data_IF_775388506157
#
_entry.id   IF_775388506157
#
_cell.length_a   1.000
_cell.length_b   1.000
_cell.length_c   1.000
_cell.angle_alpha   90.00
_cell.angle_beta   90.00
_cell.angle_gamma   90.00
#
_symmetry.space_group_name_H-M   'P 1'
#
loop_
_entity.id
_entity.type
_entity.pdbx_description
1 polymer ?
#
# COMPACT_ATOMS: atom_id res chain seq x y z
N UNK A 1 -17.74 34.71 7.49
CA UNK A 1 -17.58 33.69 6.33
C UNK A 1 -17.83 32.13 6.85
N UNK A 2 -19.17 31.52 6.79
CA UNK A 2 -19.61 30.47 7.27
C UNK A 2 -19.05 29.36 6.56
N UNK A 3 -17.75 28.78 7.40
CA UNK A 3 -17.02 27.35 7.23
C UNK A 3 -17.96 26.64 6.75
N UNK A 4 -18.06 26.27 5.20
CA UNK A 4 -18.48 24.91 4.68
C UNK A 4 -18.25 23.69 5.29
N UNK A 5 -19.30 23.02 6.19
CA UNK A 5 -19.17 21.95 6.70
C UNK A 5 -18.45 20.60 6.11
N UNK A 6 -17.73 19.80 6.23
CA UNK A 6 -16.66 18.70 5.58
C UNK A 6 -18.63 17.71 4.72
N UNK A 7 -19.61 17.79 5.57
CA UNK A 7 -20.71 17.15 4.65
C UNK A 7 -20.95 17.49 3.58
N UNK A 8 -21.05 19.16 3.20
CA UNK A 8 -21.55 19.59 2.18
C UNK A 8 -20.67 19.73 1.11
N UNK A 9 -19.46 19.16 1.52
CA UNK A 9 -18.38 18.72 0.38
C UNK A 9 -18.31 17.63 -0.31
N UNK A 10 -18.81 16.99 0.94
CA UNK A 10 -19.20 15.55 0.37
C UNK A 10 -20.16 15.10 -0.85
N UNK A 11 -21.51 15.95 -0.33
CA UNK A 11 -22.00 15.95 -1.02
C UNK A 11 -21.88 16.41 -2.21
N UNK A 12 -21.15 17.90 -2.54
CA UNK A 12 -21.08 18.13 -3.95
C UNK A 12 -20.33 17.30 -4.87
N UNK A 13 -19.24 16.77 -3.97
CA UNK A 13 -17.92 15.37 -4.86
C UNK A 13 -19.37 14.12 -5.41
N UNK A 14 -20.17 13.94 -4.41
CA UNK A 14 -20.98 12.64 -5.24
C UNK A 14 -21.92 13.62 -5.97
N UNK A 15 -22.25 14.72 -6.57
CA UNK A 15 -23.67 15.07 -6.82
C UNK A 15 -22.38 15.39 -8.58
N UNK A 16 -21.02 15.86 -8.03
CA UNK A 16 -19.65 15.83 -9.44
C UNK A 16 -19.71 14.41 -10.41
N UNK A 17 -19.77 13.60 -9.55
CA UNK A 17 -19.60 12.08 -9.76
C UNK A 17 -20.88 11.66 -10.50
N UNK A 18 -21.68 11.69 -10.02
CA UNK A 18 -23.20 11.28 -10.76
C UNK A 18 -23.87 12.28 -11.92
N UNK A 19 -23.10 13.43 -12.09
CA UNK A 19 -23.11 14.72 -13.18
C UNK A 19 -22.53 14.04 -14.80
N UNK A 20 -21.62 13.01 -14.07
CA UNK A 20 -20.59 12.22 -15.47
C UNK A 20 -20.83 11.10 -15.83
N UNK A 21 -22.15 11.57 -16.76
CA UNK A 21 -23.17 10.46 -17.72
C UNK A 21 -22.89 9.78 -17.36
N UNK A 22 -23.77 8.56 -18.23
CA UNK A 22 -24.44 7.39 -18.31
C UNK A 22 -23.24 6.65 -18.74
N UNK A 23 -23.30 5.36 -18.12
CA UNK A 23 -22.45 4.20 -18.51
C UNK A 23 -22.26 4.03 -20.06
N UNK A 24 -21.03 4.20 -20.25
CA UNK A 24 -20.78 3.91 -22.14
C UNK A 24 -20.79 2.28 -22.46
N UNK A 25 -21.78 1.98 -23.01
CA UNK A 25 -21.76 0.47 -23.31
C UNK A 25 -20.73 0.05 -24.03
N UNK A 26 -19.81 -0.96 -22.73
CA UNK A 26 -18.71 -1.83 -23.30
C UNK A 26 -19.08 -2.57 -24.40
N UNK A 27 -18.34 -1.98 -25.75
CA UNK A 27 -18.31 -2.49 -26.81
C UNK A 27 -16.64 -3.41 -27.32
N UNK A 28 -17.63 -5.14 -26.84
CA UNK A 28 -16.36 -5.73 -26.80
C UNK A 28 -15.83 -5.95 -28.61
N UNK A 29 -14.29 -6.17 -28.69
CA UNK A 29 -13.31 -6.33 -30.01
C UNK A 29 -13.31 -7.52 -29.90
N UNK A 30 -14.47 -8.07 -30.89
CA UNK A 30 -13.92 -9.64 -31.49
C UNK A 30 -13.13 -9.50 -32.50
N UNK A 31 -12.26 -10.19 -32.25
CA UNK A 31 -10.59 -10.65 -33.04
C UNK A 31 -10.79 -11.84 -33.68
N UNK A 32 -11.33 -12.59 -34.79
CA UNK A 32 -11.19 -13.79 -35.21
C UNK A 32 -9.78 -14.31 -34.90
N UNK A 33 -9.93 -15.40 -34.36
CA UNK A 33 -8.88 -16.79 -35.59
C UNK A 33 -8.04 -17.22 -36.25
N UNK A 34 -7.21 -17.06 -36.86
CA UNK A 34 -6.63 -17.71 -37.85
C UNK A 34 -5.40 -18.12 -37.85
N UNK A 35 -5.08 -19.03 -38.11
CA UNK A 35 -3.52 -19.92 -37.81
C UNK A 35 -3.12 -19.73 -38.93
N UNK A 36 -1.72 -19.31 -39.30
CA UNK A 36 -0.55 -19.82 -40.32
C UNK A 36 0.44 -19.77 -39.97
N UNK A 37 1.31 -20.98 -40.42
CA UNK A 37 2.56 -21.67 -40.41
C UNK A 37 3.63 -20.97 -40.83
N UNK A 38 4.89 -21.37 -39.76
CA UNK A 38 6.47 -21.49 -40.42
C UNK A 38 6.98 -20.91 -41.50
N UNK A 39 8.02 -20.57 -40.96
CA UNK A 39 9.47 -19.93 -42.02
C UNK A 39 10.41 -19.46 -41.50
N UNK A 40 11.19 -20.63 -41.39
CA UNK A 40 12.80 -20.18 -41.39
C UNK A 40 13.45 -18.77 -40.87
N UNK A 41 14.79 -19.56 -40.27
CA UNK A 41 15.96 -19.04 -39.95
C UNK A 41 16.81 -18.01 -40.92
N UNK A 42 16.93 -16.95 -40.27
CA UNK A 42 18.56 -16.05 -40.51
C UNK A 42 18.13 -14.56 -40.38
N UNK A 43 18.90 -14.18 -39.30
CA UNK A 43 20.81 -13.94 -39.23
C UNK A 43 20.58 -13.35 -37.63
N UNK A 44 21.46 -13.90 -36.85
CA UNK A 44 21.98 -13.50 -35.38
C UNK A 44 22.75 -12.39 -36.09
N UNK A 45 22.41 -11.32 -36.25
CA UNK A 45 23.12 -9.80 -36.29
C UNK A 45 23.76 -9.98 -34.92
N UNK A 46 24.97 -9.83 -34.76
CA UNK A 46 25.60 -9.45 -33.53
C UNK A 46 25.81 -8.12 -33.79
N UNK A 47 24.51 -7.43 -33.04
CA UNK A 47 24.82 -5.87 -33.27
C UNK A 47 25.61 -5.71 -31.94
N UNK A 48 26.85 -5.72 -31.73
CA UNK A 48 28.07 -4.75 -30.67
C UNK A 48 27.43 -3.94 -30.16
N UNK A 49 26.56 -4.11 -28.63
CA UNK A 49 26.10 -3.11 -27.76
C UNK A 49 27.14 -2.54 -26.75
N UNK A 50 27.55 -1.41 -27.82
CA UNK A 50 28.49 -0.57 -26.87
C UNK A 50 27.78 -0.56 -25.48
N UNK A 51 28.70 -0.46 -24.21
CA UNK A 51 27.86 -0.12 -22.76
C UNK A 51 27.00 0.55 -22.54
N UNK A 52 25.51 0.69 -22.34
CA UNK A 52 24.63 1.39 -21.75
C UNK A 52 25.27 2.78 -20.92
N UNK A 53 26.29 3.00 -20.77
CA UNK A 53 26.68 3.17 -19.50
C UNK A 53 26.95 5.08 -19.82
N UNK A 54 26.99 5.32 -20.85
CA UNK A 54 27.12 7.50 -21.25
C UNK A 54 26.05 7.84 -21.03
N UNK A 55 24.66 7.64 -21.45
CA UNK A 55 23.25 8.24 -21.41
C UNK A 55 22.43 8.33 -20.07
N UNK A 56 22.88 7.99 -19.21
CA UNK A 56 21.90 7.62 -18.02
C UNK A 56 21.15 8.90 -17.42
N UNK A 57 20.11 9.48 -17.81
CA UNK A 57 19.65 10.52 -17.10
C UNK A 57 19.58 10.19 -15.38
N UNK A 58 20.62 11.20 -14.90
CA UNK A 58 20.54 12.03 -13.19
C UNK A 58 19.17 11.71 -12.41
N UNK A 59 18.01 11.91 -12.62
CA UNK A 59 16.64 11.53 -12.36
C UNK A 59 16.93 9.93 -12.30
N UNK A 60 16.89 9.28 -13.41
CA UNK A 60 16.46 7.57 -13.08
C UNK A 60 18.12 7.39 -12.49
N UNK A 61 19.04 7.82 -12.46
CA UNK A 61 19.73 7.25 -11.42
C UNK A 61 19.54 7.46 -10.01
N UNK A 62 19.03 8.65 -9.73
CA UNK A 62 18.73 8.85 -8.44
C UNK A 62 17.59 7.37 -7.79
N UNK A 63 16.70 7.72 -8.97
CA UNK A 63 15.52 6.41 -8.66
C UNK A 63 16.47 5.10 -8.14
N UNK A 64 17.13 5.01 -9.16
CA UNK A 64 17.50 3.76 -9.02
C UNK A 64 18.48 3.59 -7.35
N UNK A 65 19.33 4.67 -7.25
CA UNK A 65 19.89 4.47 -6.12
C UNK A 65 18.99 4.67 -4.45
N UNK A 66 18.12 5.27 -4.76
CA UNK A 66 17.18 5.19 -3.39
C UNK A 66 16.54 3.84 -3.45
N UNK A 67 16.07 3.10 -4.71
CA UNK A 67 15.07 2.28 -4.54
C UNK A 67 16.77 1.12 -3.99
N UNK A 68 17.45 1.01 -4.86
CA UNK A 68 18.77 0.22 -4.05
C UNK A 68 19.13 0.23 -2.37
N UNK A 69 19.16 1.53 -2.00
CA UNK A 69 19.18 1.75 -0.66
C UNK A 69 17.63 1.35 0.31
N UNK A 70 16.51 1.46 -0.31
CA UNK A 70 15.63 0.84 0.61
C UNK A 70 15.90 -0.57 0.27
N UNK A 71 16.04 -1.27 -0.60
CA UNK A 71 16.08 -2.81 -0.70
C UNK A 71 17.04 -3.37 0.01
N UNK A 72 18.33 -2.67 0.52
CA UNK A 72 19.64 -3.21 1.35
C UNK A 72 18.75 -2.91 2.87
N UNK A 73 18.13 -1.55 2.97
CA UNK A 73 17.22 -1.72 4.73
C UNK A 73 16.11 -2.48 4.73
N UNK A 74 15.83 -3.09 3.64
CA UNK A 74 14.40 -3.74 3.82
C UNK A 74 14.64 -4.93 4.90
N UNK A 75 16.03 -5.63 4.54
CA UNK A 75 16.10 -6.79 5.09
C UNK A 75 16.14 -6.43 6.50
N UNK A 76 17.08 -5.50 6.65
CA UNK A 76 16.89 -5.38 8.68
C UNK A 76 15.61 -4.86 9.02
N UNK A 77 14.59 -4.06 8.65
CA UNK A 77 13.27 -4.20 8.78
C UNK A 77 12.11 -5.64 8.57
N UNK A 78 12.66 -5.85 8.13
CA UNK A 78 11.96 -7.62 8.20
C UNK A 78 10.44 -7.09 6.79
N UNK A 79 11.15 -6.54 5.88
CA UNK A 79 10.01 -5.89 4.71
C UNK A 79 10.79 -6.65 3.71
N UNK A 80 9.39 -7.25 3.29
CA UNK A 80 9.21 -8.36 2.06
C UNK A 80 10.20 -7.18 0.82
N UNK A 81 11.18 -7.85 0.18
CA UNK A 81 11.55 -6.49 -0.88
C UNK A 81 10.88 -6.49 -2.31
N UNK A 82 9.38 -7.43 -2.20
CA UNK A 82 8.47 -6.84 -3.29
C UNK A 82 8.18 -5.76 -3.30
N UNK A 83 7.32 -5.43 -1.90
CA UNK A 83 6.92 -4.18 -1.26
C UNK A 83 7.81 -2.64 -1.90
N UNK A 84 8.82 -3.06 -1.87
CA UNK A 84 10.04 -2.31 -1.89
C UNK A 84 10.18 -1.90 -3.71
N UNK A 85 10.27 -3.04 -4.14
CA UNK A 85 9.94 -2.74 -5.88
C UNK A 85 8.97 -2.45 -6.70
N UNK A 86 7.72 -2.71 -5.88
CA UNK A 86 6.12 -2.09 -5.81
C UNK A 86 6.32 -0.48 -6.27
N UNK A 87 6.90 -0.17 -5.10
CA UNK A 87 6.97 1.32 -4.47
C UNK A 87 7.14 2.16 -6.36
N UNK A 88 6.09 3.15 -6.48
CA UNK A 88 6.04 3.98 -7.91
C UNK A 88 6.95 5.15 -7.71
N UNK A 89 7.43 5.19 -9.25
CA UNK A 89 8.25 6.06 -9.24
C UNK A 89 8.11 7.93 -8.62
N UNK A 90 7.14 7.93 -8.28
CA UNK A 90 6.36 9.19 -8.31
C UNK A 90 6.82 9.65 -6.26
N UNK A 91 6.70 8.40 -5.81
CA UNK A 91 6.47 8.04 -4.36
C UNK A 91 8.30 8.33 -4.30
N UNK A 92 8.96 7.79 -4.59
CA UNK A 92 10.29 7.23 -4.95
C UNK A 92 11.20 8.93 -4.93
N UNK A 93 10.24 9.73 -5.60
CA UNK A 93 11.13 11.00 -5.51
C UNK A 93 10.88 11.93 -4.14
N UNK A 94 9.43 11.88 -4.06
CA UNK A 94 8.95 12.05 -2.61
C UNK A 94 10.08 11.87 -1.67
N UNK A 95 10.55 10.46 -1.58
CA UNK A 95 11.35 10.02 -0.40
C UNK A 95 13.00 10.77 -0.88
N UNK A 96 13.06 10.91 -1.84
CA UNK A 96 14.55 11.37 -2.54
C UNK A 96 14.50 13.06 -1.66
N UNK A 97 13.12 13.80 -1.55
CA UNK A 97 13.05 14.92 -1.19
C UNK A 97 12.81 15.49 0.42
N UNK A 98 11.92 14.22 0.82
CA UNK A 98 12.30 14.14 2.59
C UNK A 98 12.74 13.63 3.59
N UNK A 99 13.72 12.54 2.67
CA UNK A 99 14.04 11.86 3.70
C UNK A 99 15.19 11.75 4.48
N UNK A 100 15.62 12.62 6.06
CA UNK A 100 16.27 13.00 5.92
C UNK A 100 17.51 11.91 7.04
N UNK A 101 17.32 10.26 6.65
CA UNK A 101 18.39 9.35 6.60
C UNK A 101 18.27 8.21 6.81
N UNK A 102 18.65 7.29 7.27
CA UNK A 102 18.47 5.72 7.48
C UNK A 102 17.33 5.32 8.22
N UNK A 103 17.49 6.17 9.39
CA UNK A 103 16.30 5.57 10.40
C UNK A 103 15.04 6.24 10.44
N UNK A 104 14.75 7.43 9.18
CA UNK A 104 13.49 7.79 8.73
C UNK A 104 13.21 6.71 7.64
N UNK A 105 14.03 6.41 6.96
CA UNK A 105 13.56 5.39 5.90
C UNK A 105 13.00 4.26 6.33
N UNK A 106 13.92 3.68 7.06
CA UNK A 106 13.59 2.34 8.57
C UNK A 106 12.54 2.13 9.05
N UNK A 107 12.05 3.55 9.39
CA UNK A 107 10.72 3.70 9.96
C UNK A 107 9.41 3.58 8.82
N UNK A 108 9.51 4.08 7.23
CA UNK A 108 9.07 4.24 6.66
C UNK A 108 8.96 2.62 5.91
N UNK A 109 9.82 1.92 6.02
CA UNK A 109 9.85 0.53 5.62
C UNK A 109 8.95 -0.24 6.73
N UNK A 110 9.10 0.35 7.54
CA UNK A 110 7.81 -0.50 8.98
C UNK A 110 6.55 -0.39 8.73
N UNK A 111 6.71 1.22 8.41
CA UNK A 111 5.10 1.80 7.98
C UNK A 111 4.17 0.69 7.00
N UNK A 112 5.08 0.55 5.95
CA UNK A 112 4.79 -0.42 4.54
C UNK A 112 4.31 -1.70 4.27
N UNK A 113 5.02 -1.80 5.57
CA UNK A 113 5.64 -3.06 6.00
C UNK A 113 4.05 -3.92 6.96
N UNK A 114 3.47 -2.94 8.13
CA UNK A 114 2.33 -2.91 8.64
C UNK A 114 0.91 -3.20 8.19
N UNK A 115 1.05 -1.68 7.34
CA UNK A 115 -0.01 -1.95 6.43
C UNK A 115 -0.10 -2.76 5.48
N UNK A 116 1.07 -3.75 4.76
CA UNK A 116 0.81 -4.55 4.05
C UNK A 116 -0.15 -5.99 4.63
N UNK A 117 0.64 -6.03 5.61
CA UNK A 117 -0.27 -7.23 6.71
C UNK A 117 -1.53 -6.63 7.19
N UNK A 118 -1.44 -5.88 7.63
CA UNK A 118 -3.67 -5.20 7.62
C UNK A 118 -4.10 -5.19 6.67
N UNK A 119 -3.34 -4.65 5.61
CA UNK A 119 -4.21 -5.21 4.49
C UNK A 119 -4.40 -6.59 4.32
N UNK A 120 -3.88 -7.26 4.50
CA UNK A 120 -3.64 -9.22 4.03
C UNK A 120 -4.32 -9.93 5.27
N UNK A 121 -4.85 -8.79 6.00
CA UNK A 121 -5.76 -9.54 7.59
C UNK A 121 -4.76 -10.25 8.52
N UNK A 122 -2.97 -10.39 8.28
CA UNK A 122 -2.33 -10.64 9.22
C UNK A 122 -1.94 -9.45 10.30
N UNK A 123 -1.48 -10.48 11.08
CA UNK A 123 -1.18 -9.57 12.44
C UNK A 123 0.22 -8.88 12.04
N UNK A 124 0.13 -7.82 12.52
CA UNK A 124 2.02 -7.39 12.79
C UNK A 124 2.30 -8.01 13.90
N UNK A 125 3.74 -7.78 13.87
CA UNK A 125 4.98 -8.19 14.71
C UNK A 125 4.42 -7.88 16.25
N UNK A 126 4.43 -6.24 16.10
CA UNK A 126 4.22 -5.82 17.36
C UNK A 126 2.80 -5.63 17.48
N UNK A 127 1.89 -6.05 16.96
CA UNK A 127 0.19 -5.89 17.71
C UNK A 127 0.49 -7.47 18.42
N UNK A 128 0.44 -6.93 19.86
CA UNK A 128 0.66 -7.89 20.70
C UNK A 128 -0.54 -7.77 21.59
N UNK A 129 -0.79 -6.51 22.13
CA UNK A 129 -2.00 -6.56 23.39
C UNK A 129 -3.32 -6.30 22.76
N UNK A 130 -4.23 -7.17 22.97
CA UNK A 130 -5.92 -6.91 22.65
C UNK A 130 -6.34 -5.83 23.15
N UNK A 131 -7.55 -5.11 22.46
CA UNK A 131 -8.40 -4.16 22.68
C UNK A 131 -9.90 -4.29 22.23
N UNK A 132 -10.36 -3.26 22.49
CA UNK A 132 -11.32 -3.11 21.96
C UNK A 132 -11.69 -1.67 20.85
N UNK A 133 -11.96 -1.88 19.91
CA UNK A 133 -12.45 -0.54 18.83
C UNK A 133 -13.91 -0.32 19.33
N UNK A 134 -14.06 1.12 19.15
CA UNK A 134 -15.54 1.32 18.96
C UNK A 134 -16.19 0.89 17.94
N UNK A 135 -15.41 1.30 16.53
CA UNK A 135 -16.27 0.78 15.40
C UNK A 135 -16.35 -0.62 14.41
N UNK A 136 -15.11 -1.67 15.13
CA UNK A 136 -14.68 -2.85 14.59
C UNK A 136 -14.44 -3.61 15.52
N UNK A 137 -15.03 -3.87 16.67
CA UNK A 137 -14.69 -4.08 17.91
C UNK A 137 -13.60 -5.17 18.18
N UNK A 138 -13.35 -6.25 19.07
CA UNK A 138 -12.31 -6.79 18.99
C UNK A 138 -11.02 -6.42 17.95
N UNK A 139 -9.31 -5.95 18.49
CA UNK A 139 -8.38 -6.21 17.65
C UNK A 139 -7.17 -5.96 18.66
N UNK A 140 -6.26 -6.08 18.25
CA UNK A 140 -4.64 -6.16 18.11
C UNK A 140 -3.87 -5.27 18.15
N UNK A 141 -3.31 -4.84 18.63
CA UNK A 141 -2.72 -3.38 19.32
C UNK A 141 -1.38 -3.53 19.80
N UNK A 142 -0.33 -2.22 19.21
CA UNK A 142 1.02 -2.29 20.26
C UNK A 142 0.35 -2.01 21.48
N UNK A 143 1.35 -2.76 22.77
CA UNK A 143 1.48 -2.59 23.84
C UNK A 143 1.25 -0.54 24.07
N UNK A 144 2.36 0.20 23.59
CA UNK A 144 2.31 1.20 23.91
C UNK A 144 1.26 2.07 23.34
N UNK A 145 0.17 1.61 22.24
CA UNK A 145 -0.78 2.38 21.62
C UNK A 145 -2.12 2.42 23.00
N UNK A 146 -2.09 1.35 23.72
CA UNK A 146 -3.32 1.18 24.68
C UNK A 146 -3.03 1.31 26.30
N UNK A 147 -1.32 1.53 26.42
CA UNK A 147 -0.55 2.22 27.67
C UNK A 147 -1.63 2.99 28.10
N UNK A 148 -2.22 3.36 29.37
CA UNK A 148 -2.57 3.96 30.28
C UNK A 148 -3.83 4.37 29.68
N UNK A 149 -4.80 3.21 28.66
CA UNK A 149 -6.08 3.25 28.69
C UNK A 149 -6.41 2.24 29.76
N UNK A 150 -7.87 3.11 30.29
CA UNK A 150 -8.40 2.11 31.46
C UNK A 150 -9.27 0.86 31.17
N UNK A 151 -8.67 -0.32 31.56
CA UNK A 151 -9.53 -1.80 31.18
C UNK A 151 -10.38 -2.07 32.38
N UNK A 152 -10.92 -1.23 33.28
CA UNK A 152 -11.85 -1.46 33.89
C UNK A 152 -13.07 -2.49 33.68
N UNK A 153 -12.58 -3.53 34.15
CA UNK A 153 -13.84 -4.90 33.77
C UNK A 153 -13.49 -5.60 32.28
N UNK A 154 -12.49 -5.24 31.50
CA UNK A 154 -11.72 -6.03 29.68
C UNK A 154 -10.86 -5.24 29.11
N UNK A 155 -11.19 -5.59 27.95
CA UNK A 155 -10.61 -5.50 26.83
C UNK A 155 -10.03 -3.65 26.71
N UNK A 156 -8.75 -2.75 26.95
CA UNK A 156 -8.58 -1.47 26.71
C UNK A 156 -9.69 -1.06 25.07
N UNK A 157 -10.32 0.41 25.84
CA UNK A 157 -11.23 0.48 24.35
C UNK A 157 -10.70 1.97 23.62
N UNK A 158 -10.57 1.82 22.44
CA UNK A 158 -9.92 2.65 21.70
C UNK A 158 -11.10 3.56 20.82
N UNK A 159 -11.05 4.28 20.33
CA UNK A 159 -11.85 4.70 19.32
C UNK A 159 -11.98 4.71 17.74
N UNK A 160 -10.74 4.48 17.74
CA UNK A 160 -10.10 3.72 16.44
C UNK A 160 -8.97 2.61 16.01
N UNK A 161 -8.85 2.22 15.34
CA UNK A 161 -7.61 0.67 15.07
C UNK A 161 -7.78 1.06 13.89
N UNK A 162 -6.01 0.92 13.29
CA UNK A 162 -5.72 0.70 12.13
C UNK A 162 -6.75 0.23 10.83
N UNK A 163 -6.87 -1.24 11.50
CA UNK A 163 -7.97 -1.66 10.26
C UNK A 163 -9.11 -0.39 9.75
N UNK A 164 -9.44 0.22 10.60
CA UNK A 164 -10.60 0.53 10.40
C UNK A 164 -10.23 1.87 9.11
N UNK A 165 -8.94 1.85 8.75
CA UNK A 165 -8.52 3.02 7.66
C UNK A 165 -8.07 1.86 6.71
N UNK A 166 -8.04 1.01 6.51
CA UNK A 166 -7.47 -0.31 5.66
C UNK A 166 -8.56 -0.43 4.39
N UNK A 167 -8.15 0.96 3.29
CA UNK A 167 -9.78 0.85 2.50
C UNK A 167 -9.45 -1.04 1.42
N UNK A 168 -10.46 -0.78 1.91
CA UNK A 168 -10.67 -2.21 0.59
C UNK A 168 -11.62 -1.84 -0.42
N UNK A 169 -11.75 -2.70 -1.78
CA UNK A 169 -12.58 -3.13 -2.65
C UNK A 169 -13.81 -3.11 -2.36
N UNK A 170 -15.08 -1.81 -2.56
CA UNK A 170 -16.21 -2.15 -2.17
C UNK A 170 -17.00 -3.53 -2.20
N UNK A 171 -17.26 -3.72 -1.16
CA UNK A 171 -17.96 -5.23 -0.96
C UNK A 171 -17.09 -6.37 0.15
N UNK A 172 -15.89 -6.18 -0.04
CA UNK A 172 -14.60 -6.63 0.68
C UNK A 172 -14.97 -6.27 2.88
N UNK A 173 -15.01 -7.64 3.13
CA UNK A 173 -15.20 -7.20 4.81
C UNK A 173 -13.79 -7.13 5.26
N UNK A 174 -13.72 -6.33 6.07
CA UNK A 174 -12.21 -5.75 6.99
C UNK A 174 -11.60 -7.28 7.28
N UNK A 175 -10.25 -7.19 6.58
CA UNK A 175 -9.57 -8.70 6.90
C UNK A 175 -9.04 -8.26 8.33
N UNK A 176 -9.36 -9.21 9.33
CA UNK A 176 -9.81 -8.90 10.80
C UNK A 176 -8.88 -10.61 11.03
N UNK A 177 -7.42 -9.95 11.95
CA UNK A 177 -7.28 -11.52 11.70
C UNK A 177 -8.20 -12.01 13.31
N UNK A 178 -8.22 -13.69 13.41
CA UNK A 178 -9.16 -14.11 13.99
C UNK A 178 -8.58 -14.07 15.87
N UNK A 179 -9.68 -13.52 16.27
CA UNK A 179 -9.44 -13.72 17.91
C UNK A 179 -9.98 -14.74 18.59
N UNK A 180 -9.21 -15.11 18.97
CA UNK A 180 -9.08 -16.49 19.49
C UNK A 180 -10.78 -16.59 20.48
N UNK A 181 -11.92 -17.50 19.73
CA UNK A 181 -12.49 -17.00 20.94
C UNK A 181 -12.58 -17.98 22.13
N UNK A 182 -12.81 -17.05 23.04
CA UNK A 182 -12.49 -17.48 24.61
C UNK A 182 -11.63 -16.48 25.53
N UNK A 183 -13.34 -16.03 26.06
CA UNK A 183 -13.07 -14.79 27.04
C UNK A 183 -12.53 -13.69 27.36
N UNK A 184 -12.53 -12.94 28.46
CA UNK A 184 -12.65 -11.41 28.27
C UNK A 184 -11.31 -10.58 28.12
#
# INVERSE_FOLDING_TARGET
MNAVSWRERLAEERARKNAKGPPCIPTKPTKPLLSVLSGSRTAISEKTSAPPEANADPAQAALRDMRTRLLSLASRALVAPELVRRIPAAYLRTLIEVATGDAWLMSYLHGIGTLAELRSGRLPLEYDTPARCTHCGPVWLPAATVAGLDAAGGLPLVHGCPWCFVTLPKGMGIPRPIYPRGEP
#
